data_IF_251233570112
#
_entry.id   IF_251233570112
#
_cell.length_a   1.000
_cell.length_b   1.000
_cell.length_c   1.000
_cell.angle_alpha   90.00
_cell.angle_beta   90.00
_cell.angle_gamma   90.00
#
_symmetry.space_group_name_H-M   'P 1'
#
loop_
_entity.id
_entity.type
_entity.pdbx_description
1 polymer ?
#
# COMPACT_ATOMS: atom_id res chain seq x y z
N UNK A 1 -6.10 -6.45 -21.18
CA UNK A 1 -6.29 -7.23 -20.80
C UNK A 1 -6.35 -8.73 -20.88
N UNK A 2 -5.15 -9.27 -20.22
CA UNK A 2 -4.70 -10.51 -19.91
C UNK A 2 -5.49 -11.85 -19.29
N UNK A 3 -5.77 -12.75 -19.98
CA UNK A 3 -7.01 -13.62 -19.82
C UNK A 3 -6.91 -14.38 -18.60
N UNK A 4 -8.02 -14.69 -18.40
CA UNK A 4 -8.06 -15.35 -17.04
C UNK A 4 -7.42 -16.44 -16.60
N UNK A 5 -7.01 -16.43 -14.78
CA UNK A 5 -6.19 -17.05 -14.65
C UNK A 5 -7.30 -18.55 -14.57
N UNK A 6 -6.34 -19.17 -15.27
CA UNK A 6 -6.24 -20.66 -15.07
C UNK A 6 -5.33 -21.43 -16.08
N UNK A 7 -3.97 -21.32 -16.09
CA UNK A 7 -3.26 -22.16 -16.26
C UNK A 7 -1.95 -22.25 -15.06
N UNK A 8 -2.36 -22.55 -13.84
CA UNK A 8 -1.72 -23.24 -12.85
C UNK A 8 -0.63 -24.62 -13.35
N UNK A 9 0.39 -24.63 -13.19
CA UNK A 9 1.30 -25.97 -13.14
C UNK A 9 1.32 -26.77 -14.51
N UNK A 10 1.95 -26.77 -15.30
CA UNK A 10 2.62 -27.23 -16.19
C UNK A 10 4.25 -26.55 -15.89
N UNK A 11 4.96 -27.54 -15.04
CA UNK A 11 6.63 -27.71 -14.97
C UNK A 11 7.47 -26.68 -16.05
N UNK A 12 7.31 -26.02 -16.76
CA UNK A 12 8.40 -25.47 -17.35
C UNK A 12 9.57 -26.12 -17.45
N UNK A 13 10.02 -27.25 -18.24
CA UNK A 13 11.48 -27.54 -17.80
C UNK A 13 12.87 -26.27 -17.37
N UNK A 14 13.56 -26.47 -16.72
CA UNK A 14 14.86 -25.54 -16.33
C UNK A 14 14.34 -24.16 -15.79
N UNK A 15 12.95 -24.03 -14.86
CA UNK A 15 12.55 -22.87 -14.00
C UNK A 15 12.97 -23.55 -12.45
N UNK A 16 13.96 -22.62 -12.00
CA UNK A 16 14.92 -23.14 -10.52
C UNK A 16 13.20 -22.18 -9.83
N UNK A 17 13.12 -23.16 -8.55
CA UNK A 17 12.19 -22.95 -7.87
C UNK A 17 12.67 -21.91 -6.63
N UNK A 18 13.83 -21.62 -6.57
CA UNK A 18 14.59 -20.93 -5.56
C UNK A 18 14.32 -19.00 -5.07
N UNK A 19 13.61 -18.40 -6.48
CA UNK A 19 12.64 -17.34 -6.51
C UNK A 19 11.53 -16.86 -7.09
N UNK A 20 10.87 -16.06 -6.43
CA UNK A 20 9.65 -15.81 -7.61
C UNK A 20 9.60 -14.50 -7.28
N UNK A 21 8.75 -13.64 -8.19
CA UNK A 21 8.07 -12.11 -8.28
C UNK A 21 6.61 -11.96 -7.85
N UNK A 22 6.02 -10.96 -6.44
CA UNK A 22 4.71 -10.97 -6.88
C UNK A 22 4.49 -9.86 -7.02
N UNK A 23 3.53 -9.66 -7.67
CA UNK A 23 3.25 -8.12 -8.30
C UNK A 23 1.70 -8.14 -7.54
N UNK A 24 1.38 -6.21 -7.32
CA UNK A 24 0.03 -5.98 -6.91
C UNK A 24 -0.98 -6.53 -8.12
N UNK A 25 -2.58 -6.15 -8.00
CA UNK A 25 -3.11 -7.11 -9.07
C UNK A 25 -3.69 -5.71 -9.78
N UNK A 26 -3.48 -4.35 -8.69
CA UNK A 26 -3.31 -3.02 -10.09
C UNK A 26 -2.01 -2.13 -9.80
N UNK A 27 -2.10 -1.60 -10.85
CA UNK A 27 -0.45 -0.68 -10.80
C UNK A 27 -0.59 0.39 -9.89
N UNK A 28 0.21 0.89 -9.77
CA UNK A 28 0.15 2.24 -8.64
C UNK A 28 -0.05 3.59 -9.68
N UNK A 29 0.49 3.87 -10.94
CA UNK A 29 0.22 5.34 -11.84
C UNK A 29 -0.33 4.72 -12.82
N UNK A 30 -0.98 5.17 -14.40
CA UNK A 30 -2.12 5.30 -14.93
C UNK A 30 -3.22 5.67 -15.11
N UNK A 31 -3.77 5.69 -16.21
CA UNK A 31 -5.39 6.63 -16.16
C UNK A 31 -6.43 6.52 -15.20
N UNK A 32 -6.25 5.46 -14.21
CA UNK A 32 -7.06 5.76 -13.18
C UNK A 32 -7.07 6.64 -12.00
N UNK A 33 -5.90 6.76 -12.06
CA UNK A 33 -4.71 7.75 -10.97
C UNK A 33 -4.41 6.63 -9.61
N UNK A 34 -4.73 5.41 -9.88
CA UNK A 34 -4.47 3.98 -9.11
C UNK A 34 -4.27 3.82 -7.65
N UNK A 35 -3.05 4.08 -7.06
CA UNK A 35 -2.89 4.22 -5.41
C UNK A 35 -3.23 5.84 -4.94
N UNK A 36 -3.29 6.37 -5.87
CA UNK A 36 -3.76 8.01 -5.85
C UNK A 36 -5.09 8.84 -6.34
N UNK A 37 -5.88 7.75 -6.68
CA UNK A 37 -7.04 7.87 -7.28
C UNK A 37 -7.99 8.43 -6.26
N UNK A 38 -8.04 9.02 -5.10
CA UNK A 38 -8.89 9.42 -4.16
C UNK A 38 -7.92 10.71 -3.50
N UNK A 39 -7.08 10.90 -4.31
CA UNK A 39 -6.27 11.81 -2.76
C UNK A 39 -6.17 13.42 -3.91
N UNK A 40 -6.52 14.37 -2.58
CA UNK A 40 -6.51 15.73 -3.36
C UNK A 40 -5.23 16.44 -2.31
N UNK A 41 -3.96 16.51 -3.00
CA UNK A 41 -2.84 17.02 -2.23
C UNK A 41 -3.06 18.65 -1.71
N UNK A 42 -3.85 19.13 -3.29
CA UNK A 42 -3.96 20.45 -2.87
C UNK A 42 -5.22 20.93 -1.83
N UNK A 43 -6.20 19.90 -1.83
CA UNK A 43 -7.46 20.01 -0.45
C UNK A 43 -5.98 20.01 0.76
N UNK A 44 -5.14 19.23 0.87
CA UNK A 44 -4.65 18.85 2.14
C UNK A 44 -3.85 20.18 2.36
N UNK A 45 -3.13 20.94 1.63
CA UNK A 45 -2.19 21.98 1.72
C UNK A 45 -3.44 22.89 2.40
N UNK A 46 -3.99 23.18 1.68
CA UNK A 46 -5.53 24.43 2.11
C UNK A 46 -5.68 24.15 3.47
N UNK A 47 -5.86 23.06 3.84
CA UNK A 47 -6.10 22.68 4.93
C UNK A 47 -5.51 22.75 6.10
N UNK A 48 -4.32 22.42 5.95
CA UNK A 48 -3.01 22.83 6.58
C UNK A 48 -2.35 24.03 7.00
N UNK A 49 -2.64 24.79 5.70
CA UNK A 49 -2.21 26.21 6.23
C UNK A 49 -3.93 26.95 6.64
N UNK A 50 -5.03 26.52 7.03
CA UNK A 50 -6.20 26.82 7.61
C UNK A 50 -5.53 26.40 9.28
N UNK A 51 -5.18 25.27 9.43
CA UNK A 51 -5.29 24.50 10.49
C UNK A 51 -3.35 25.49 11.58
N UNK A 52 -3.02 25.79 10.49
CA UNK A 52 -1.14 26.66 11.04
C UNK A 52 -2.60 28.37 10.89
N UNK A 53 -3.68 28.36 10.82
CA UNK A 53 -4.05 30.38 10.52
C UNK A 53 -3.58 30.64 9.41
N UNK A 54 -3.32 30.38 8.58
CA UNK A 54 -2.72 31.20 7.18
C UNK A 54 -3.71 31.37 6.23
N UNK A 55 -4.68 30.02 6.05
CA UNK A 55 -6.24 30.56 5.40
C UNK A 55 -7.55 30.32 6.05
N UNK A 56 -8.17 31.04 5.24
CA UNK A 56 -9.37 31.49 6.03
C UNK A 56 -10.01 30.21 6.44
N UNK A 57 -11.25 29.80 6.83
CA UNK A 57 -11.82 28.89 7.69
C UNK A 57 -13.01 28.06 6.00
N UNK A 58 -13.28 29.34 5.54
CA UNK A 58 -14.04 28.96 3.93
C UNK A 58 -13.25 28.39 2.85
N UNK A 59 -12.12 28.68 2.67
CA UNK A 59 -11.93 28.12 1.36
C UNK A 59 -11.08 26.95 2.13
N UNK A 60 -11.04 26.64 3.36
CA UNK A 60 -10.47 24.89 3.63
C UNK A 60 -11.71 24.23 3.42
N UNK A 61 -13.13 24.62 3.47
CA UNK A 61 -14.32 24.35 3.27
C UNK A 61 -14.54 23.45 2.28
N UNK A 62 -14.37 24.90 1.41
CA UNK A 62 -14.44 24.86 0.15
C UNK A 62 -13.80 23.75 -0.55
N UNK A 63 -12.21 23.96 -0.40
CA UNK A 63 -11.41 22.91 -1.23
C UNK A 63 -11.66 21.17 -0.60
N UNK A 64 -12.61 21.07 0.75
CA UNK A 64 -13.04 19.73 1.03
C UNK A 64 -13.98 19.36 0.27
N UNK A 65 -15.20 20.42 -0.25
CA UNK A 65 -16.34 19.81 -0.70
C UNK A 65 -15.24 19.64 -1.83
N UNK A 66 -15.32 20.42 -2.80
CA UNK A 66 -14.03 20.00 -3.85
C UNK A 66 -13.37 18.66 -3.95
N UNK A 67 -12.54 18.28 -3.17
CA UNK A 67 -12.17 17.13 -2.78
C UNK A 67 -13.20 15.79 -2.50
N UNK A 68 -14.27 16.36 -2.04
CA UNK A 68 -14.98 14.91 -1.90
C UNK A 68 -15.83 15.03 -3.32
N UNK A 69 -15.95 15.92 -3.66
CA UNK A 69 -16.69 16.00 -5.37
C UNK A 69 -15.84 14.91 -6.45
N UNK A 70 -14.55 15.28 -6.35
CA UNK A 70 -13.45 14.86 -7.41
C UNK A 70 -13.41 12.91 -6.82
N UNK A 71 -13.13 12.92 -5.70
CA UNK A 71 -13.22 11.69 -5.11
C UNK A 71 -14.22 10.73 -5.35
N UNK A 72 -15.40 11.20 -5.43
CA UNK A 72 -16.77 10.37 -5.18
C UNK A 72 -16.91 10.02 -7.20
N UNK A 73 -16.27 10.75 -7.63
CA UNK A 73 -16.16 10.66 -9.25
C UNK A 73 -15.29 9.89 -9.72
N UNK A 74 -14.13 9.58 -9.05
CA UNK A 74 -13.51 8.67 -8.85
C UNK A 74 -13.88 7.52 -8.27
N UNK A 75 -14.70 7.53 -6.83
CA UNK A 75 -15.27 6.24 -6.64
C UNK A 75 -16.30 5.41 -7.39
N UNK A 76 -16.84 6.25 -8.26
CA UNK A 76 -17.75 5.61 -9.45
C UNK A 76 -17.37 5.06 -10.51
N UNK A 77 -15.49 5.57 -11.37
CA UNK A 77 -14.68 4.97 -12.15
C UNK A 77 -13.90 3.49 -11.74
N UNK A 78 -13.64 3.36 -10.37
CA UNK A 78 -13.71 2.46 -9.69
C UNK A 78 -14.62 1.52 -9.54
N UNK A 79 -15.83 1.96 -9.43
CA UNK A 79 -17.18 0.97 -9.03
C UNK A 79 -17.05 0.33 -10.39
N UNK A 80 -17.42 0.83 -11.12
CA UNK A 80 -17.14 0.54 -12.64
C UNK A 80 -16.42 -0.41 -13.68
N UNK A 81 -15.22 -0.39 -12.99
CA UNK A 81 -14.16 -0.90 -13.27
C UNK A 81 -14.44 -2.68 -13.80
N UNK A 82 -14.04 -3.22 -15.05
CA UNK A 82 -14.65 -4.34 -15.44
C UNK A 82 -13.54 -4.95 -14.12
N UNK A 83 -11.83 -4.85 -14.66
CA UNK A 83 -10.75 -5.50 -14.20
C UNK A 83 -11.14 -5.32 -12.53
N UNK A 84 -11.20 -4.45 -12.02
CA UNK A 84 -11.38 -4.39 -10.27
C UNK A 84 -12.77 -5.25 -9.97
N UNK A 85 -13.94 -5.28 -11.13
CA UNK A 85 -14.99 -6.52 -10.81
C UNK A 85 -14.70 -7.63 -10.44
N UNK A 86 -14.15 -8.12 -11.61
CA UNK A 86 -13.65 -9.52 -11.84
C UNK A 86 -12.24 -10.18 -11.05
N UNK A 87 -11.92 -8.78 -10.91
CA UNK A 87 -10.53 -9.57 -9.79
C UNK A 87 -11.77 -9.32 -8.01
N UNK A 88 -11.98 -8.84 -7.72
CA UNK A 88 -13.10 -8.90 -6.45
C UNK A 88 -14.26 -10.25 -6.48
N UNK A 89 -14.75 -10.16 -7.63
CA UNK A 89 -16.24 -10.92 -7.56
C UNK A 89 -15.82 -12.96 -7.44
N UNK A 90 -16.92 -13.13 -6.26
CA UNK A 90 -16.32 -14.49 -6.16
C UNK A 90 -15.74 -14.40 -4.54
N UNK A 91 -15.05 -12.98 -3.73
CA UNK A 91 -13.81 -13.09 -2.55
C UNK A 91 -15.21 -12.03 -1.50
N UNK A 92 -16.20 -11.70 -1.54
CA UNK A 92 -16.41 -10.58 -0.54
C UNK A 92 -18.35 -9.96 -1.03
N UNK A 93 -19.36 -10.30 -0.37
CA UNK A 93 -20.64 -10.52 -1.15
C UNK A 93 -21.18 -8.97 -0.47
N UNK A 94 -20.32 -8.31 0.21
CA UNK A 94 -20.36 -6.98 0.79
C UNK A 94 -19.96 -6.11 0.08
N UNK A 95 -18.57 -6.44 -0.32
CA UNK A 95 -17.59 -5.26 -1.59
C UNK A 95 -18.95 -5.66 -3.24
N UNK A 96 -19.36 -6.56 -3.37
CA UNK A 96 -20.11 -7.06 -4.00
C UNK A 96 -21.36 -5.96 -4.67
N UNK A 97 -21.82 -6.04 -3.65
CA UNK A 97 -23.35 -5.33 -2.87
C UNK A 97 -23.18 -3.49 -3.24
N UNK A 98 -21.97 -3.31 -2.79
CA UNK A 98 -21.30 -1.78 -2.32
C UNK A 98 -21.15 -1.37 -3.97
N UNK A 99 -20.46 -2.11 -4.59
CA UNK A 99 -20.12 -2.11 -6.05
C UNK A 99 -21.34 -1.52 -6.53
N UNK A 100 -22.51 -2.31 -6.19
CA UNK A 100 -23.67 -2.51 -7.47
C UNK A 100 -24.24 -1.12 -7.22
N UNK A 101 -24.40 -1.12 -5.70
CA UNK A 101 -25.17 0.17 -5.41
C UNK A 101 -24.18 1.46 -6.03
N UNK A 102 -22.43 1.42 -6.04
CA UNK A 102 -22.66 2.80 -6.59
C UNK A 102 -22.78 3.08 -7.37
N UNK A 103 -22.49 1.39 -8.70
CA UNK A 103 -22.78 1.68 -10.10
C UNK A 103 -24.24 2.35 -10.37
N UNK A 104 -25.55 1.91 -9.49
CA UNK A 104 -26.62 2.39 -9.99
C UNK A 104 -26.83 3.78 -9.70
N UNK A 105 -26.33 4.41 -8.44
CA UNK A 105 -26.02 6.06 -7.59
C UNK A 105 -25.62 6.82 -8.47
N UNK A 106 -24.47 6.51 -9.33
CA UNK A 106 -23.80 7.02 -10.48
C UNK A 106 -22.85 8.20 -9.97
N UNK A 107 -22.14 8.81 -10.85
CA UNK A 107 -21.30 9.68 -10.09
C UNK A 107 -21.48 10.78 -9.44
N UNK A 108 -23.06 11.13 -9.54
CA UNK A 108 -24.12 12.41 -9.22
C UNK A 108 -24.79 11.58 -8.34
N UNK A 109 -24.25 10.46 -7.54
CA UNK A 109 -25.30 9.87 -6.50
C UNK A 109 -25.49 10.80 -5.21
N UNK A 110 -26.45 10.22 -4.06
CA UNK A 110 -26.38 10.55 -3.60
C UNK A 110 -25.70 11.07 -2.28
N UNK A 111 -24.80 11.73 -2.01
CA UNK A 111 -23.72 11.94 -0.55
C UNK A 111 -24.72 12.01 0.44
N UNK A 112 -25.26 10.54 1.10
CA UNK A 112 -25.84 10.27 2.18
C UNK A 112 -24.94 9.32 3.00
N UNK A 113 -25.52 8.64 4.21
CA UNK A 113 -24.52 8.24 4.80
C UNK A 113 -24.18 6.74 4.31
N UNK A 114 -25.16 5.84 3.61
CA UNK A 114 -25.33 4.88 3.02
C UNK A 114 -24.41 4.66 1.37
N UNK A 115 -24.47 5.74 1.23
CA UNK A 115 -23.34 5.76 -0.13
C UNK A 115 -22.15 5.83 0.78
N UNK A 116 -21.36 6.73 1.75
CA UNK A 116 -19.99 7.55 1.65
C UNK A 116 -19.53 5.95 2.28
N UNK A 117 -20.50 5.00 3.38
CA UNK A 117 -20.22 3.51 3.81
C UNK A 117 -20.03 2.73 2.61
N UNK A 118 -20.55 2.67 1.52
CA UNK A 118 -19.89 1.88 -0.12
C UNK A 118 -19.05 2.39 -0.63
N UNK A 119 -18.67 3.78 -0.38
CA UNK A 119 -17.27 4.25 -1.22
C UNK A 119 -15.93 4.05 -0.48
N UNK A 120 -15.95 4.14 1.33
CA UNK A 120 -15.40 3.93 2.06
C UNK A 120 -14.97 2.11 1.79
N UNK A 121 -15.79 1.74 1.53
CA UNK A 121 -15.22 -0.13 1.70
C UNK A 121 -14.53 0.02 0.13
N UNK A 122 -15.28 0.67 -1.19
CA UNK A 122 -14.67 0.35 -1.98
C UNK A 122 -13.40 0.95 -2.07
N UNK A 123 -12.72 1.86 -1.56
CA UNK A 123 -11.60 2.78 -1.43
C UNK A 123 -10.92 2.09 -0.64
N UNK A 124 -10.86 1.27 0.65
CA UNK A 124 -10.22 0.40 1.43
C UNK A 124 -9.88 -0.78 0.34
N UNK A 125 -10.32 -1.23 -0.16
CA UNK A 125 -10.25 -2.57 -1.00
C UNK A 125 -9.20 -1.76 -1.92
N UNK A 126 -9.97 -1.13 -2.92
CA UNK A 126 -9.13 -0.37 -4.26
C UNK A 126 -7.48 0.00 -4.00
N UNK A 127 -7.46 0.37 -2.77
CA UNK A 127 -6.09 0.69 -2.00
C UNK A 127 -5.19 -0.72 -1.82
N UNK A 128 -5.62 -1.76 -1.38
CA UNK A 128 -5.54 -2.97 -0.79
C UNK A 128 -4.71 -3.70 -2.32
N UNK A 129 -5.88 -3.75 -3.20
CA UNK A 129 -5.35 -4.07 -4.90
C UNK A 129 -4.26 -3.49 -5.25
N UNK A 130 -3.71 -1.92 -5.08
CA UNK A 130 -3.01 -1.33 -5.80
C UNK A 130 -1.38 -1.81 -5.01
N UNK A 131 -1.93 -1.32 -3.80
CA UNK A 131 -0.91 -0.70 -2.55
C UNK A 131 0.16 -2.49 -2.07
N UNK A 132 -0.41 -3.87 -2.11
CA UNK A 132 -0.08 -5.07 -1.64
C UNK A 132 0.04 -6.28 -3.06
N UNK A 133 0.76 -7.09 -2.58
CA UNK A 133 0.93 -8.51 -3.68
C UNK A 133 0.18 -9.47 -3.24
N UNK A 134 -0.34 -9.18 -2.15
CA UNK A 134 -1.57 -10.22 -1.88
C UNK A 134 -2.63 -10.89 -2.49
N UNK A 135 -2.78 -9.77 -3.86
CA UNK A 135 -3.61 -10.20 -4.37
C UNK A 135 -3.46 -9.93 -5.81
N UNK A 136 -2.23 -9.63 -6.35
CA UNK A 136 -1.87 -9.68 -7.44
C UNK A 136 -1.42 -11.38 -7.81
N UNK A 137 -0.41 -11.22 -8.93
CA UNK A 137 0.05 -12.19 -9.64
C UNK A 137 1.45 -12.67 -9.09
N UNK A 138 1.99 -14.11 -9.03
CA UNK A 138 2.68 -14.46 -8.71
C UNK A 138 3.85 -14.75 -10.29
N UNK A 139 4.66 -14.23 -10.80
CA UNK A 139 5.56 -14.42 -11.78
C UNK A 139 6.66 -14.88 -11.49
N UNK A 140 7.46 -16.11 -12.18
CA UNK A 140 8.19 -17.20 -12.32
C UNK A 140 9.61 -16.22 -12.65
N UNK A 141 10.55 -16.21 -12.28
CA UNK A 141 12.08 -15.47 -12.35
C UNK A 141 12.97 -16.55 -13.31
N UNK A 142 13.55 -15.97 -14.42
CA UNK A 142 14.87 -16.88 -14.86
C UNK A 142 16.09 -16.30 -14.06
N UNK A 143 16.37 -17.89 -13.57
CA UNK A 143 17.60 -17.49 -13.08
C UNK A 143 18.88 -17.52 -13.89
N UNK A 144 19.55 -16.51 -14.18
CA UNK A 144 20.73 -16.18 -14.75
C UNK A 144 21.95 -17.10 -14.09
N UNK A 145 22.45 -18.09 -14.88
CA UNK A 145 24.09 -18.50 -14.52
C UNK A 145 25.26 -17.52 -14.70
N UNK A 146 25.47 -16.71 -13.39
CA UNK A 146 26.70 -15.70 -13.02
C UNK A 146 26.09 -13.99 -13.45
N UNK A 147 25.22 -13.45 -13.54
CA UNK A 147 24.28 -12.36 -12.96
C UNK A 147 24.60 -11.86 -11.81
N UNK A 148 24.78 -10.88 -11.40
CA UNK A 148 24.96 -10.30 -9.85
C UNK A 148 23.98 -9.54 -9.61
N UNK A 149 22.67 -9.58 -10.05
CA UNK A 149 21.60 -8.40 -10.10
C UNK A 149 20.59 -9.48 -10.57
N UNK A 150 18.95 -8.76 -9.90
CA UNK A 150 17.92 -8.35 -10.94
C UNK A 150 18.07 -7.41 -12.17
N UNK A 151 17.34 -8.32 -13.39
CA UNK A 151 17.28 -7.87 -14.77
C UNK A 151 15.85 -7.43 -15.30
N UNK A 152 15.33 -6.74 -16.04
CA UNK A 152 14.58 -7.12 -16.64
C UNK A 152 14.70 -7.21 -18.55
N UNK A 153 14.58 -8.38 -19.03
CA UNK A 153 14.68 -8.69 -19.85
C UNK A 153 14.35 -8.00 -20.78
N UNK A 154 14.48 -7.98 -22.24
CA UNK A 154 13.37 -7.39 -23.50
C UNK A 154 11.87 -7.61 -23.79
N UNK A 155 11.96 -9.27 -23.40
CA UNK A 155 10.54 -9.60 -23.11
C UNK A 155 10.16 -9.63 -22.45
N UNK A 156 10.11 -8.59 -21.37
CA UNK A 156 9.43 -7.89 -20.38
C UNK A 156 9.25 -9.04 -19.14
N UNK A 157 10.48 -10.21 -18.71
CA UNK A 157 10.42 -11.29 -18.03
C UNK A 157 11.33 -10.46 -16.86
N UNK A 158 11.51 -11.19 -16.09
CA UNK A 158 12.42 -10.58 -14.91
C UNK A 158 13.40 -11.77 -14.40
N UNK A 159 14.73 -11.62 -14.46
CA UNK A 159 15.97 -12.49 -14.67
C UNK A 159 16.82 -11.96 -12.87
N UNK A 160 17.26 -13.22 -12.22
CA UNK A 160 18.02 -12.56 -11.15
C UNK A 160 19.36 -13.51 -11.48
N UNK A 161 20.45 -13.24 -10.65
CA UNK A 161 21.82 -13.67 -10.58
C UNK A 161 21.66 -15.06 -9.49
N UNK A 162 21.91 -16.21 -10.48
CA UNK A 162 22.48 -17.41 -9.35
C UNK A 162 23.68 -16.90 -7.80
N UNK A 163 24.36 -16.28 -7.87
CA UNK A 163 25.59 -15.82 -7.40
C UNK A 163 24.84 -15.17 -5.99
N UNK A 164 23.78 -14.20 -6.41
CA UNK A 164 22.72 -14.02 -5.02
C UNK A 164 22.41 -14.68 -4.40
N UNK A 165 21.80 -15.95 -5.07
CA UNK A 165 20.91 -16.56 -4.24
C UNK A 165 22.32 -17.41 -3.76
N UNK A 166 23.23 -18.25 -4.21
CA UNK A 166 24.04 -19.16 -3.36
C UNK A 166 24.88 -18.14 -2.44
N UNK A 167 25.32 -16.86 -2.54
CA UNK A 167 25.86 -16.43 -1.15
C UNK A 167 24.55 -16.22 0.33
N UNK A 168 23.33 -16.24 -0.33
CA UNK A 168 22.19 -15.99 0.33
C UNK A 168 21.92 -17.14 1.57
N UNK A 169 21.38 -18.06 0.36
CA UNK A 169 21.00 -19.67 1.38
C UNK A 169 21.28 -19.80 2.41
N UNK A 170 22.98 -19.78 2.72
CA UNK A 170 23.43 -20.51 4.08
C UNK A 170 23.04 -19.61 5.17
N UNK A 171 22.96 -18.22 5.02
CA UNK A 171 21.91 -17.59 6.04
C UNK A 171 21.20 -17.48 6.24
N UNK A 172 19.84 -17.85 5.41
CA UNK A 172 18.92 -18.26 5.33
C UNK A 172 18.62 -19.43 6.48
N UNK A 173 19.34 -20.64 6.13
CA UNK A 173 19.50 -21.68 6.50
C UNK A 173 19.60 -21.37 8.39
N UNK A 174 20.77 -20.83 8.09
CA UNK A 174 21.40 -20.61 9.92
C UNK A 174 20.24 -19.81 10.66
N UNK A 175 19.36 -18.75 10.06
CA UNK A 175 18.26 -18.34 10.62
C UNK A 175 17.17 -18.90 10.90
N UNK A 176 17.13 -20.01 10.11
CA UNK A 176 15.55 -21.19 10.83
C UNK A 176 14.42 -20.75 10.07
N UNK A 177 14.92 -19.99 8.82
CA UNK A 177 13.55 -19.26 8.30
C UNK A 177 13.30 -20.13 6.77
N UNK A 178 12.60 -21.20 7.05
CA UNK A 178 12.68 -22.04 6.29
C UNK A 178 11.19 -22.14 5.27
N UNK A 179 10.73 -21.49 5.06
CA UNK A 179 9.41 -21.70 4.14
C UNK A 179 9.18 -19.83 3.20
N UNK A 180 9.49 -18.82 3.55
CA UNK A 180 9.33 -18.01 2.44
C UNK A 180 10.24 -16.43 3.46
N UNK A 181 11.17 -16.35 2.18
CA UNK A 181 11.92 -14.89 2.87
C UNK A 181 10.98 -14.14 1.66
N UNK A 182 10.38 -12.83 2.00
CA UNK A 182 9.72 -11.99 0.80
C UNK A 182 10.93 -10.31 1.54
N UNK A 183 11.20 -10.36 0.59
CA UNK A 183 12.52 -9.75 0.83
C UNK A 183 11.90 -8.58 -0.77
N UNK A 184 11.85 -7.17 0.17
CA UNK A 184 11.00 -6.20 -0.64
C UNK A 184 12.15 -5.33 -1.37
N UNK A 185 12.31 -5.85 -2.51
CA UNK A 185 13.43 -5.17 -3.16
C UNK A 185 12.33 -4.25 -3.91
N UNK A 186 13.03 -2.69 -3.40
CA UNK A 186 12.86 -1.62 -4.03
C UNK A 186 13.97 -0.98 -5.40
N UNK A 187 13.43 -1.23 -6.63
CA UNK A 187 14.25 -1.09 -7.56
C UNK A 187 15.43 -0.07 -7.76
N UNK A 188 15.53 0.92 -6.43
CA UNK A 188 16.85 1.45 -6.44
C UNK A 188 18.00 0.93 -5.81
N UNK A 189 17.75 -0.55 -5.48
CA UNK A 189 19.12 -1.27 -4.97
C UNK A 189 19.49 -2.39 -5.56
N UNK A 190 18.40 -2.49 -6.86
CA UNK A 190 18.66 -3.58 -7.60
C UNK A 190 20.39 -3.62 -8.11
N UNK A 191 21.05 -2.88 -8.85
CA UNK A 191 22.05 -2.66 -10.01
C UNK A 191 23.65 -3.19 -8.42
N UNK A 192 22.90 -2.98 -7.68
CA UNK A 192 24.61 -2.55 -6.24
C UNK A 192 23.77 -3.30 -5.26
N UNK A 193 23.10 -4.67 -4.84
CA UNK A 193 22.89 -5.48 -3.99
C UNK A 193 24.13 -6.70 -3.86
N UNK A 194 24.67 -5.81 -2.66
CA UNK A 194 25.80 -7.14 -2.02
C UNK A 194 25.09 -8.24 -0.86
N UNK A 195 25.37 -8.80 -1.22
CA UNK A 195 24.62 -10.62 -0.14
C UNK A 195 25.47 -9.91 1.35
N UNK A 196 26.51 -9.52 1.22
CA UNK A 196 27.18 -8.56 2.38
C UNK A 196 26.14 -8.28 3.73
N UNK A 197 25.74 -7.18 2.47
CA UNK A 197 24.55 -5.88 3.35
C UNK A 197 23.26 -6.94 4.32
N UNK A 198 23.21 -7.86 3.16
CA UNK A 198 22.00 -8.49 3.61
C UNK A 198 22.16 -9.89 4.65
N UNK A 199 23.21 -10.49 4.59
CA UNK A 199 23.96 -11.20 5.90
C UNK A 199 24.26 -10.29 6.99
N UNK A 200 25.02 -8.97 7.25
CA UNK A 200 24.84 -8.28 8.32
C UNK A 200 23.48 -8.66 8.77
N UNK A 201 22.42 -8.08 8.09
CA UNK A 201 20.93 -7.75 9.10
C UNK A 201 20.14 -8.65 9.57
N UNK A 202 20.52 -9.77 8.59
CA UNK A 202 20.37 -11.28 9.15
C UNK A 202 20.25 -11.75 10.25
N UNK A 203 21.84 -11.48 10.95
CA UNK A 203 22.74 -11.62 11.48
C UNK A 203 22.48 -10.58 12.50
N UNK A 204 22.50 -9.54 12.94
CA UNK A 204 22.31 -8.16 14.01
C UNK A 204 21.77 -7.09 13.50
N UNK A 205 20.07 -7.49 13.34
CA UNK A 205 19.27 -5.76 12.50
C UNK A 205 19.58 -5.15 13.71
N UNK A 206 19.87 -3.90 13.31
CA UNK A 206 19.75 -2.79 14.07
C UNK A 206 18.18 -2.44 13.85
N UNK A 207 17.88 -2.15 15.07
CA UNK A 207 16.57 -2.09 15.70
C UNK A 207 16.51 -0.45 16.55
N UNK A 208 15.55 -0.20 16.60
CA UNK A 208 15.44 0.82 17.66
C UNK A 208 13.72 1.42 18.18
N UNK A 209 13.73 1.27 19.58
CA UNK A 209 12.12 1.50 20.32
C UNK A 209 12.34 3.07 20.74
N UNK A 210 10.78 2.90 21.22
CA UNK A 210 10.14 4.04 21.70
C UNK A 210 8.95 4.52 20.75
N UNK A 211 8.47 5.74 20.98
CA UNK A 211 6.71 6.51 20.49
C UNK A 211 7.17 6.54 19.25
N UNK A 212 8.31 7.52 18.34
CA UNK A 212 9.13 7.74 17.19
C UNK A 212 10.38 7.10 17.20
N UNK A 213 10.39 5.46 16.45
CA UNK A 213 12.02 5.44 15.64
C UNK A 213 11.96 5.34 14.95
N UNK A 214 13.45 5.71 14.22
CA UNK A 214 13.56 6.50 12.97
C UNK A 214 13.75 5.67 11.90
N UNK A 215 13.98 5.30 10.41
CA UNK A 215 14.37 4.74 9.61
C UNK A 215 15.40 3.84 10.18
N UNK A 216 15.97 2.65 10.13
CA UNK A 216 17.37 2.08 9.96
C UNK A 216 17.90 1.60 8.92
N UNK A 217 19.34 0.93 8.73
CA UNK A 217 19.65 0.72 7.62
C UNK A 217 21.10 0.07 7.99
N UNK A 218 21.46 -1.06 7.35
CA UNK A 218 22.47 -1.22 7.09
C UNK A 218 23.05 -1.33 5.69
N UNK A 219 23.63 -0.34 5.36
CA UNK A 219 24.09 -0.06 4.11
C UNK A 219 23.07 0.26 3.31
N UNK A 220 22.61 -0.23 2.33
CA UNK A 220 20.92 -0.37 1.61
C UNK A 220 19.85 -0.79 2.06
N UNK A 221 19.93 -1.61 2.82
CA UNK A 221 19.05 -2.64 2.89
C UNK A 221 18.28 -2.04 4.80
N UNK A 222 16.91 -1.88 4.24
CA UNK A 222 15.98 -1.16 5.52
C UNK A 222 16.38 -2.23 6.62
N UNK A 223 16.41 -2.16 8.12
CA UNK A 223 16.03 -2.97 8.88
C UNK A 223 14.74 -2.93 9.61
N UNK A 224 14.72 -1.21 9.83
CA UNK A 224 13.46 -0.93 10.43
C UNK A 224 13.08 0.12 9.17
N UNK A 225 11.72 0.40 8.82
CA UNK A 225 10.88 1.69 8.53
C UNK A 225 10.85 2.30 10.05
N UNK A 226 11.01 3.51 9.21
CA UNK A 226 10.87 4.80 10.68
C UNK A 226 9.25 4.50 10.61
N UNK A 227 8.79 4.41 12.44
CA UNK A 227 8.07 4.06 13.43
C UNK A 227 7.46 4.88 14.12
N UNK A 228 6.12 4.88 14.40
CA UNK A 228 5.25 6.08 15.67
C UNK A 228 4.36 5.11 15.92
N UNK A 229 4.22 5.25 17.50
CA UNK A 229 3.14 4.13 18.41
C UNK A 229 3.03 5.34 19.01
N UNK A 230 1.70 4.78 19.21
CA UNK A 230 0.15 5.69 20.00
C UNK A 230 -0.79 4.73 20.24
N UNK A 231 -1.82 5.07 20.87
CA UNK A 231 -3.09 4.37 21.63
C UNK A 231 -4.40 5.13 20.04
N UNK A 232 -5.17 4.61 19.79
CA UNK A 232 -6.54 4.84 19.80
C UNK A 232 -6.81 6.05 20.50
N UNK A 233 -7.50 5.83 21.64
CA UNK A 233 -7.39 6.87 22.31
C UNK A 233 -6.45 8.02 22.34
N UNK A 234 -4.90 8.46 22.41
CA UNK A 234 -4.38 8.89 22.72
C UNK A 234 -4.50 9.71 21.02
N UNK A 235 -4.77 9.14 19.87
CA UNK A 235 -5.04 10.13 18.58
C UNK A 235 -6.29 10.62 18.15
N UNK A 236 -7.51 10.24 19.11
CA UNK A 236 -8.86 11.21 19.50
C UNK A 236 -9.74 11.04 18.21
N UNK A 237 -9.45 10.38 17.18
CA UNK A 237 -9.98 10.02 15.44
C UNK A 237 -10.98 9.13 15.93
N UNK A 238 -11.04 8.39 16.76
CA UNK A 238 -12.49 7.51 17.37
C UNK A 238 -13.51 8.11 17.06
N UNK A 239 -13.41 9.26 17.87
CA UNK A 239 -14.18 10.09 18.52
C UNK A 239 -14.89 10.97 17.53
N UNK A 240 -14.22 11.51 16.58
CA UNK A 240 -14.88 12.50 15.93
C UNK A 240 -15.67 11.50 14.71
N UNK A 241 -16.93 12.28 14.84
CA UNK A 241 -18.23 12.07 13.86
C UNK A 241 -18.08 12.34 12.67
N UNK A 242 -18.27 13.70 12.51
CA UNK A 242 -19.18 14.56 10.90
C UNK A 242 -17.59 14.07 10.20
N UNK A 243 -17.84 13.87 8.58
CA UNK A 243 -16.86 13.49 7.71
C UNK A 243 -15.48 14.71 6.98
N UNK A 244 -16.36 15.73 7.55
CA UNK A 244 -15.37 16.85 7.68
C UNK A 244 -14.57 17.30 8.26
N UNK A 245 -14.86 17.05 9.79
CA UNK A 245 -14.25 17.21 11.44
C UNK A 245 -13.16 16.11 11.10
N UNK A 246 -13.34 14.93 10.51
CA UNK A 246 -12.64 13.77 10.35
C UNK A 246 -11.45 14.14 10.33
N UNK A 247 -11.35 14.57 8.86
CA UNK A 247 -10.50 14.67 7.41
C UNK A 247 -9.82 15.97 8.62
N UNK A 248 -10.17 17.16 8.92
CA UNK A 248 -9.29 17.95 9.35
C UNK A 248 -8.65 17.57 10.92
N UNK A 249 -9.21 16.62 11.37
CA UNK A 249 -8.77 16.04 13.20
C UNK A 249 -7.14 14.94 12.27
N UNK A 250 -7.61 13.98 11.08
CA UNK A 250 -6.48 13.18 10.44
C UNK A 250 -5.36 14.21 10.60
N UNK A 251 -5.66 15.45 9.35
CA UNK A 251 -4.63 16.70 9.68
C UNK A 251 -3.78 16.75 10.32
N UNK A 252 -4.36 17.83 11.62
CA UNK A 252 -4.00 17.58 12.63
C UNK A 252 -2.69 16.79 12.80
N UNK A 253 -3.82 15.42 13.27
CA UNK A 253 -3.38 14.40 13.94
C UNK A 253 -1.27 14.12 13.38
N UNK A 254 -1.29 13.95 11.16
CA UNK A 254 -0.04 13.75 10.84
C UNK A 254 0.43 15.01 11.13
N UNK A 255 0.42 16.31 11.12
CA UNK A 255 0.63 17.09 11.72
C UNK A 255 1.52 17.20 13.34
N UNK A 256 0.76 16.90 13.97
CA UNK A 256 1.42 17.29 15.39
C UNK A 256 2.31 15.67 15.39
N UNK A 257 2.11 14.64 15.00
CA UNK A 257 3.04 13.44 15.18
C UNK A 257 4.32 13.52 13.97
N UNK A 258 4.67 14.26 13.01
CA UNK A 258 5.24 14.50 12.07
C UNK A 258 5.29 13.17 11.24
N UNK A 259 3.76 12.99 10.54
CA UNK A 259 3.80 11.72 9.80
C UNK A 259 3.44 12.06 8.42
N UNK A 260 4.83 11.58 7.46
CA UNK A 260 4.65 11.43 6.27
C UNK A 260 2.81 11.88 5.67
N UNK A 261 2.47 11.72 4.42
CA UNK A 261 1.31 12.12 3.39
C UNK A 261 0.99 10.63 3.38
N UNK A 262 1.52 9.81 3.41
CA UNK A 262 1.19 8.05 3.40
C UNK A 262 2.28 7.31 4.53
N UNK A 263 1.45 6.49 4.82
CA UNK A 263 1.53 5.35 5.88
C UNK A 263 0.77 4.00 5.96
N UNK A 264 1.33 3.25 6.34
CA UNK A 264 0.56 2.07 6.88
C UNK A 264 0.30 1.93 8.19
N UNK A 265 -1.05 1.73 8.55
CA UNK A 265 -1.61 1.85 9.85
C UNK A 265 -1.97 0.38 10.68
N UNK A 266 -1.20 0.25 11.55
CA UNK A 266 -1.64 -1.49 11.82
C UNK A 266 -2.63 -1.22 13.47
N UNK A 267 -3.77 -1.96 13.50
CA UNK A 267 -4.37 -2.26 14.82
C UNK A 267 -3.70 -3.08 15.12
N UNK A 268 -3.40 -3.74 16.40
CA UNK A 268 -3.31 -4.67 17.35
C UNK A 268 -4.15 -6.32 16.58
N UNK A 269 -5.52 -5.94 16.81
CA UNK A 269 -6.66 -6.57 16.52
C UNK A 269 -7.53 -6.81 15.20
N UNK A 270 -5.82 -5.92 14.17
CA UNK A 270 -6.21 -6.07 12.69
C UNK A 270 -5.24 -6.87 12.25
N UNK A 271 -5.47 -8.23 11.15
CA UNK A 271 -4.48 -9.03 10.70
C UNK A 271 -3.59 -8.29 9.73
N UNK A 272 -3.91 -7.45 9.26
CA UNK A 272 -3.23 -6.61 8.21
C UNK A 272 -2.97 -5.30 8.48
N UNK A 273 -1.90 -4.53 8.21
CA UNK A 273 -2.58 -2.99 8.12
C UNK A 273 -2.70 -2.45 6.72
N UNK A 274 -3.32 -1.19 7.36
CA UNK A 274 -4.27 -0.66 6.02
C UNK A 274 -3.62 0.66 5.86
N UNK A 275 -3.13 0.96 4.24
CA UNK A 275 -2.78 2.02 3.58
C UNK A 275 -3.40 3.22 4.10
N UNK A 276 -2.51 4.54 4.55
CA UNK A 276 -3.43 5.85 4.13
C UNK A 276 -2.50 7.08 3.96
N UNK A 277 -3.11 7.53 3.23
CA UNK A 277 -2.84 8.68 2.32
C UNK A 277 -3.92 9.76 2.65
N UNK A 278 -3.12 10.50 3.94
CA UNK A 278 -3.90 11.52 4.06
C UNK A 278 -3.85 12.71 3.01
N UNK A 279 -3.74 12.78 2.25
CA UNK A 279 -4.09 13.45 0.93
C UNK A 279 -5.71 13.38 0.72
N UNK A 280 -5.83 12.37 1.01
CA UNK A 280 -6.98 11.82 0.44
C UNK A 280 -8.59 11.63 1.58
N UNK A 281 -9.53 12.58 1.90
CA UNK A 281 -10.57 12.73 2.79
C UNK A 281 -11.34 11.11 3.28
N UNK A 282 -11.63 10.47 1.88
CA UNK A 282 -11.87 9.44 1.79
C UNK A 282 -11.16 8.26 2.72
N UNK A 283 -9.66 8.21 2.67
CA UNK A 283 -8.97 7.14 3.22
C UNK A 283 -8.84 7.53 4.70
N UNK A 284 -8.84 8.79 5.02
CA UNK A 284 -9.00 9.43 6.33
C UNK A 284 -10.20 9.09 7.07
N UNK A 285 -11.42 8.66 6.31
CA UNK A 285 -12.41 8.43 6.66
C UNK A 285 -12.60 7.07 7.20
N UNK A 286 -11.60 6.24 6.05
CA UNK A 286 -11.71 4.57 6.35
C UNK A 286 -10.97 4.26 7.82
N UNK A 287 -9.90 4.96 7.78
CA UNK A 287 -9.35 5.43 9.52
C UNK A 287 -9.98 5.50 10.19
N UNK A 288 -10.84 6.82 10.49
CA UNK A 288 -11.58 7.04 11.53
C UNK A 288 -12.53 5.91 11.71
N UNK A 289 -13.12 5.33 10.37
CA UNK A 289 -13.75 4.05 10.63
C UNK A 289 -13.93 2.96 11.29
N UNK A 290 -12.65 2.59 11.13
CA UNK A 290 -11.74 1.26 11.50
C UNK A 290 -11.43 1.18 12.98
N UNK A 291 -10.60 2.54 13.39
CA UNK A 291 -10.65 2.80 14.60
C UNK A 291 -11.30 2.41 16.04
N UNK A 292 -12.71 3.63 15.22
CA UNK A 292 -14.12 3.80 15.78
C UNK A 292 -14.70 2.17 16.39
N UNK A 293 -14.32 1.17 15.03
CA UNK A 293 -14.65 -0.08 15.11
C UNK A 293 -14.30 -0.87 16.76
N UNK A 294 -12.73 -0.65 17.01
CA UNK A 294 -12.47 -1.42 17.24
C UNK A 294 -13.18 -1.26 19.47
N UNK A 295 -13.35 -2.13 20.17
CA UNK A 295 -13.68 -2.41 21.37
C UNK A 295 -13.09 -1.45 22.43
N UNK A 296 -11.99 -1.51 22.27
CA UNK A 296 -10.86 -1.12 23.52
C UNK A 296 -9.92 0.38 22.57
N UNK A 297 -10.05 1.65 23.34
CA UNK A 297 -9.56 2.65 22.55
C UNK A 297 -8.29 2.36 23.39
N UNK A 298 -8.12 1.71 24.28
CA UNK A 298 -5.77 2.04 24.85
C UNK A 298 -5.23 0.47 23.58
N UNK A 299 -5.99 0.11 22.76
CA UNK A 299 -5.35 -0.65 21.85
C UNK A 299 -4.30 0.06 21.02
N UNK A 300 -2.95 -0.40 21.16
CA UNK A 300 -1.84 -0.14 20.04
C UNK A 300 -2.10 0.51 18.58
N UNK A 301 -2.13 1.57 18.87
CA UNK A 301 -1.92 1.79 16.83
C UNK A 301 -0.41 1.88 16.19
N UNK A 302 0.13 0.94 15.16
CA UNK A 302 1.36 1.45 15.06
C UNK A 302 1.72 1.51 13.48
N UNK A 303 2.08 2.69 13.33
CA UNK A 303 2.46 3.57 12.23
C UNK A 303 3.75 3.61 12.00
N UNK A 304 3.98 3.20 10.21
CA UNK A 304 4.86 2.73 10.04
C UNK A 304 4.51 3.59 8.27
N UNK A 305 5.89 4.37 7.97
CA UNK A 305 6.24 4.62 6.56
C UNK A 305 5.94 3.64 5.56
N UNK A 306 5.76 4.57 4.53
CA UNK A 306 5.02 3.48 2.99
C UNK A 306 6.77 3.08 2.31
N UNK A 307 7.10 2.05 2.32
CA UNK A 307 8.72 1.84 1.91
C UNK A 307 8.66 0.26 1.84
N UNK A 308 8.33 -0.18 0.17
CA UNK A 308 8.35 1.13 -1.13
C UNK A 308 7.18 1.78 -1.15
N UNK A 309 7.11 2.84 -1.63
CA UNK A 309 6.06 3.95 -2.11
C UNK A 309 6.08 3.53 -3.61
N UNK A 310 5.08 4.72 -3.93
CA UNK A 310 4.63 4.40 -5.68
C UNK A 310 6.12 4.90 -6.44
N UNK A 311 6.78 5.70 -5.96
CA UNK A 311 8.27 6.26 -6.39
C UNK A 311 9.23 5.24 -6.62
N UNK A 312 9.05 3.86 -6.04
CA UNK A 312 9.88 2.90 -6.05
C UNK A 312 9.24 1.77 -6.75
N UNK A 313 7.79 1.75 -7.16
CA UNK A 313 7.42 0.85 -8.55
C UNK A 313 7.95 0.58 -9.56
N UNK A 314 8.66 -0.46 -10.17
CA UNK A 314 9.64 -0.38 -10.87
C UNK A 314 9.25 -1.40 -12.16
N UNK A 315 8.02 -2.63 -12.02
CA UNK A 315 7.63 -3.56 -12.44
C UNK A 315 6.63 -3.13 -13.41
N UNK A 316 7.18 -3.65 -14.78
CA UNK A 316 6.05 -2.52 -16.02
C UNK A 316 4.99 -3.69 -16.53
N UNK A 317 4.16 -3.27 -16.76
CA UNK A 317 3.15 -3.41 -17.76
C UNK A 317 3.62 -3.37 -19.49
N UNK A 318 2.55 -3.73 -20.21
CA UNK A 318 2.33 -3.72 -21.37
C UNK A 318 2.54 -2.14 -22.14
N UNK A 319 1.60 -1.64 -21.48
CA UNK A 319 1.32 -0.22 -21.54
C UNK A 319 2.33 0.74 -20.60
N UNK A 320 3.72 0.61 -19.81
CA UNK A 320 4.03 0.63 -19.04
C UNK A 320 3.97 1.63 -18.02
N UNK A 321 2.53 1.09 -17.37
CA UNK A 321 2.03 1.28 -15.94
C UNK A 321 3.08 0.28 -14.69
N UNK A 322 3.16 0.95 -14.16
CA UNK A 322 4.66 0.13 -12.48
C UNK A 322 3.62 -0.50 -11.91
N UNK A 323 4.00 -1.78 -11.32
CA UNK A 323 3.05 -1.98 -10.23
C UNK A 323 4.50 -2.19 -8.73
N UNK A 324 3.42 -2.45 -7.34
CA UNK A 324 4.39 -2.57 -6.34
C UNK A 324 4.71 -4.08 -6.78
N UNK A 325 5.90 -4.20 -6.29
CA UNK A 325 6.18 -6.04 -6.24
C UNK A 325 6.95 -6.36 -4.94
N UNK A 326 7.05 -7.88 -4.57
CA UNK A 326 7.60 -8.17 -3.73
C UNK A 326 8.89 -9.69 -4.42
N UNK A 327 10.02 -9.59 -4.04
CA UNK A 327 10.71 -10.56 -4.45
C UNK A 327 11.08 -11.96 -3.22
N UNK A 328 10.57 -12.72 -3.32
CA UNK A 328 10.50 -13.83 -2.65
C UNK A 328 11.38 -15.09 -2.93
N UNK A 329 12.54 -14.97 -2.12
CA UNK A 329 13.28 -16.16 -2.17
C UNK A 329 13.05 -17.58 -1.39
N UNK A 330 12.90 -18.38 -1.37
CA UNK A 330 12.35 -19.73 -1.42
C UNK A 330 13.32 -20.58 -0.52
#
# INVERSE_FOLDING_TARGET
MWGAASEMTAAMPGVDRAASLRVAAFPVDGPAGELGAFCSPECAQTVDGHLAGQVSEELALKAYEEAALTSAAAVHRVAVDEGFRNAVGGGDAMLERALGNLVESGADGPRNRAYRRDAELVAKFWQRYCAKTEFGTTRPIEVLESAERVLTPPDGGFALGSALLDELEPAFDAAGRRTEVGVHLCAASLDELSAGEYLAVLSDPVTTSGEHAPRTTVGRVVTQRATWRTTIAESELAEVVGPRERYFAARRWRAELGLPERVFVALADETKPMCVDFTSPIFTAVLCTALRASADHDVAVTITEVLPGPGHAWVPDEQGHRYLSELRIH
#
